data_IF_560768421661
#
_entry.id   IF_560768421661
#
_cell.length_a   1.000
_cell.length_b   1.000
_cell.length_c   1.000
_cell.angle_alpha   90.00
_cell.angle_beta   90.00
_cell.angle_gamma   90.00
#
_symmetry.space_group_name_H-M   'P 1'
#
loop_
_entity.id
_entity.type
_entity.pdbx_description
1 polymer ?
#
# COMPACT_ATOMS: atom_id res chain seq x y z
N UNK A 1 17.21 8.66 -2.16
CA UNK A 1 16.73 7.68 -3.06
C UNK A 1 14.91 8.15 -2.67
N UNK A 2 14.63 8.04 -4.18
CA UNK A 2 13.29 8.22 -4.42
C UNK A 2 12.46 6.56 -4.82
N UNK A 3 11.33 6.21 -4.15
CA UNK A 3 10.88 5.13 -4.43
C UNK A 3 9.06 5.31 -4.10
N UNK A 4 8.66 4.64 -5.43
CA UNK A 4 7.13 4.66 -4.81
C UNK A 4 6.91 3.33 -4.30
N UNK A 5 6.01 3.88 -3.29
CA UNK A 5 5.76 2.23 -2.28
C UNK A 5 4.23 1.96 -2.92
N UNK A 6 3.58 1.27 -3.49
CA UNK A 6 2.35 0.42 -3.48
C UNK A 6 1.96 0.17 -1.74
N UNK A 7 1.00 0.69 -1.42
CA UNK A 7 0.15 0.56 -0.01
C UNK A 7 -1.16 -0.31 -0.60
N UNK A 8 -0.98 -1.44 0.34
CA UNK A 8 -2.34 -2.51 -0.09
C UNK A 8 -2.61 -2.54 1.76
N UNK A 9 -3.68 -1.95 2.06
CA UNK A 9 -3.84 -2.17 3.30
C UNK A 9 -4.88 -2.86 3.40
N UNK A 10 -5.23 -3.48 2.99
CA UNK A 10 -6.32 -4.77 2.47
C UNK A 10 -7.45 -4.50 3.80
N UNK A 11 -7.89 -5.85 4.82
CA UNK A 11 -8.99 -6.15 5.20
C UNK A 11 -8.88 -5.58 7.03
N UNK A 12 -9.69 -5.82 7.73
CA UNK A 12 -9.94 -5.55 9.18
C UNK A 12 -8.86 -4.55 9.48
N UNK A 13 -8.10 -4.83 10.77
CA UNK A 13 -7.04 -3.95 11.15
C UNK A 13 -5.81 -3.30 10.50
N UNK A 14 -5.83 -4.10 9.06
CA UNK A 14 -4.45 -3.60 8.20
C UNK A 14 -4.59 -2.34 7.57
N UNK A 15 -6.01 -1.79 7.56
CA UNK A 15 -6.14 0.33 6.84
C UNK A 15 -5.45 0.86 8.39
N UNK A 16 -5.19 0.24 9.78
CA UNK A 16 -5.29 1.11 10.83
C UNK A 16 -3.86 0.87 10.84
N UNK A 17 -3.14 -0.34 10.68
CA UNK A 17 -1.66 -0.39 11.03
C UNK A 17 -0.76 0.18 9.73
N UNK A 18 -1.48 0.25 8.30
CA UNK A 18 -0.71 0.51 7.77
C UNK A 18 -0.54 1.98 7.26
N UNK A 19 -1.73 2.76 7.83
CA UNK A 19 -1.64 4.14 8.34
C UNK A 19 -0.95 4.43 9.21
N UNK A 20 -0.65 3.98 9.96
CA UNK A 20 0.60 4.33 10.78
C UNK A 20 2.80 4.02 10.34
N UNK A 21 2.11 3.16 9.50
CA UNK A 21 3.48 2.43 8.68
C UNK A 21 3.89 3.41 7.90
N UNK A 22 3.16 4.19 7.40
CA UNK A 22 3.08 5.12 6.05
C UNK A 22 3.64 6.53 7.14
N UNK A 23 3.04 6.75 8.51
CA UNK A 23 3.80 7.74 9.08
C UNK A 23 5.16 7.46 9.24
N UNK A 24 5.76 6.48 9.95
CA UNK A 24 6.97 6.52 10.19
C UNK A 24 7.88 6.12 9.03
N UNK A 25 7.34 5.96 8.28
CA UNK A 25 8.15 6.07 6.80
C UNK A 25 8.53 7.23 5.93
N UNK A 26 7.21 8.20 6.32
CA UNK A 26 7.15 9.55 6.26
C UNK A 26 8.40 10.10 6.80
N UNK A 27 8.49 9.79 8.33
CA UNK A 27 9.31 10.55 9.14
C UNK A 27 10.72 9.86 9.05
N UNK A 28 11.15 8.34 8.57
CA UNK A 28 12.30 8.23 7.94
C UNK A 28 12.44 8.68 7.16
N UNK A 29 11.88 8.91 5.95
CA UNK A 29 12.39 9.22 4.63
C UNK A 29 13.05 10.92 4.91
N UNK A 30 12.22 12.17 6.29
CA UNK A 30 13.11 13.18 6.07
C UNK A 30 14.02 13.07 6.68
N UNK A 31 14.54 11.77 8.12
CA UNK A 31 15.40 11.97 8.75
C UNK A 31 16.80 11.74 7.59
N UNK A 32 16.80 10.51 6.66
CA UNK A 32 17.60 10.22 6.32
C UNK A 32 18.11 10.55 4.65
N UNK A 33 16.56 11.64 4.49
CA UNK A 33 16.95 12.12 2.46
C UNK A 33 16.66 11.31 1.92
N UNK A 34 15.85 10.40 2.04
CA UNK A 34 14.66 9.53 0.48
C UNK A 34 13.54 10.30 0.81
N UNK A 35 12.93 10.45 -0.27
CA UNK A 35 11.32 10.44 -0.50
C UNK A 35 10.71 9.39 -1.35
N UNK A 36 10.06 9.15 -0.05
CA UNK A 36 8.26 7.89 -0.61
C UNK A 36 7.43 8.88 -1.11
N UNK A 37 7.06 7.97 -2.09
CA UNK A 37 5.64 8.55 -3.01
C UNK A 37 4.41 7.09 -2.35
N UNK A 38 3.27 7.50 -2.21
CA UNK A 38 2.36 5.89 -1.55
C UNK A 38 1.69 6.30 -2.27
N UNK A 39 1.40 5.44 -3.16
CA UNK A 39 0.02 4.90 -4.10
C UNK A 39 -0.87 3.84 -3.46
N UNK A 40 -2.20 4.19 -3.24
CA UNK A 40 -3.20 3.14 -2.60
C UNK A 40 -3.48 2.61 -3.62
N UNK A 41 -3.76 0.88 -2.99
CA UNK A 41 -4.70 -0.27 -4.01
C UNK A 41 -5.30 -0.71 -3.35
N UNK A 42 -6.44 -1.67 -4.02
CA UNK A 42 -7.42 -2.43 -3.55
C UNK A 42 -6.82 -3.75 -3.15
N UNK A 43 -6.90 -4.70 -2.37
CA UNK A 43 -6.75 -6.19 -2.12
C UNK A 43 -7.40 -6.45 -1.14
N UNK A 44 -7.61 -7.83 -1.32
CA UNK A 44 -8.43 -8.78 -0.29
C UNK A 44 -9.77 -8.15 -0.80
N UNK A 45 -10.53 -8.98 0.72
CA UNK A 45 -11.94 -8.72 0.96
C UNK A 45 -12.30 -7.31 0.44
N UNK A 46 -12.02 -6.29 0.75
CA UNK A 46 -12.40 -4.97 0.63
C UNK A 46 -12.08 -4.49 -1.28
N UNK A 47 -11.43 -5.60 -1.76
CA UNK A 47 -11.66 -5.32 -3.25
C UNK A 47 -12.55 -6.52 -4.00
N UNK A 48 -12.56 -7.76 -3.66
CA UNK A 48 -13.53 -8.33 -3.98
C UNK A 48 -15.13 -7.73 -3.69
N UNK A 49 -15.36 -6.57 -2.71
CA UNK A 49 -16.54 -6.14 -2.73
C UNK A 49 -16.80 -4.90 -3.40
N UNK A 50 -15.76 -3.79 -4.09
CA UNK A 50 -15.59 -3.22 -4.63
C UNK A 50 -15.89 -3.28 -6.09
N UNK A 51 -14.74 -4.63 -6.97
CA UNK A 51 -14.64 -4.95 -7.96
C UNK A 51 -14.86 -6.06 -8.07
N UNK A 52 -15.28 -7.42 -7.56
CA UNK A 52 -15.62 -8.47 -7.78
C UNK A 52 -14.20 -9.55 -8.28
N UNK A 53 -12.82 -8.84 -8.00
CA UNK A 53 -11.69 -9.95 -7.42
C UNK A 53 -10.92 -8.97 -6.36
N UNK A 54 -10.24 -10.18 -5.56
CA UNK A 54 -9.63 -10.05 -4.06
C UNK A 54 -8.10 -9.47 -5.00
N UNK A 55 -7.61 -8.98 -6.31
CA UNK A 55 -6.54 -8.73 -6.95
C UNK A 55 -6.95 -7.99 -8.18
N UNK A 56 -7.16 -6.65 -8.15
CA UNK A 56 -7.93 -6.19 -9.81
C UNK A 56 -6.99 -5.49 -10.22
N UNK A 57 -6.86 -5.27 -11.60
CA UNK A 57 -5.65 -5.27 -12.87
C UNK A 57 -5.33 -4.17 -12.07
N UNK A 58 -6.27 -2.94 -11.17
CA UNK A 58 -5.77 -2.11 -11.12
C UNK A 58 -4.28 -1.58 -10.00
N UNK A 59 -5.10 -2.89 -9.35
CA UNK A 59 -3.98 -2.72 -8.02
C UNK A 59 -2.61 -3.48 -8.82
N UNK A 60 -2.88 -4.82 -9.37
CA UNK A 60 -1.51 -5.29 -10.27
C UNK A 60 -0.78 -4.24 -10.68
N UNK A 61 -1.32 -3.37 -11.96
CA UNK A 61 -0.44 -2.63 -12.29
C UNK A 61 -0.12 -1.62 -11.43
N UNK A 62 -0.02 -1.04 -10.40
CA UNK A 62 0.61 -0.50 -9.10
C UNK A 62 1.27 -1.25 -8.26
N UNK A 63 1.50 -2.48 -8.10
CA UNK A 63 2.93 -3.22 -7.67
C UNK A 63 3.70 -3.45 -8.54
N UNK A 64 3.14 -3.82 -10.14
CA UNK A 64 4.46 -3.77 -10.72
C UNK A 64 5.15 -2.25 -10.86
N UNK A 65 4.35 -1.09 -11.28
CA UNK A 65 5.25 0.27 -11.11
C UNK A 65 6.02 0.52 -9.98
N UNK A 66 5.32 0.08 -8.81
CA UNK A 66 6.15 0.48 -7.05
C UNK A 66 7.79 -0.31 -7.30
N UNK A 67 8.31 0.48 -6.33
CA UNK A 67 9.64 -0.40 -6.03
C UNK A 67 9.24 -1.41 -4.66
N UNK A 68 8.36 -1.15 -3.91
CA UNK A 68 7.92 -1.94 -3.25
C UNK A 68 6.66 -1.99 -3.07
N UNK A 69 6.13 -3.24 -1.85
CA UNK A 69 4.62 -3.22 -1.68
C UNK A 69 4.58 -3.12 0.04
N UNK A 70 3.49 -2.20 0.61
CA UNK A 70 3.70 -2.62 1.76
C UNK A 70 1.96 -3.00 2.10
N UNK A 71 2.35 -4.19 2.67
CA UNK A 71 1.07 -5.15 2.74
C UNK A 71 0.33 -5.32 3.90
N UNK A 72 -0.55 -4.38 4.38
CA UNK A 72 -1.56 -4.74 5.43
C UNK A 72 -1.80 -6.73 6.13
N UNK A 73 -2.79 -6.44 5.88
CA UNK A 73 -4.05 -7.73 6.02
C UNK A 73 -5.03 -8.43 5.34
N UNK A 74 -5.10 -9.45 4.83
CA UNK A 74 -6.35 -10.34 3.91
C UNK A 74 -6.82 -10.97 4.81
N UNK A 75 -8.51 -10.71 4.48
CA UNK A 75 -8.95 -11.80 5.33
C UNK A 75 -10.78 -12.55 4.57
#
# INVERSE_FOLDING_TARGET
>A
MEALIGVLAGDGIGAEVTAEAVRVLAAVGTQYGHAFTFRHGLIGGAAIDATGSAFPPATRQLCADAAAVLLGAVG
#
